data_IF_912964364976
#
_entry.id   IF_912964364976
#
_cell.length_a   1.000
_cell.length_b   1.000
_cell.length_c   1.000
_cell.angle_alpha   90.00
_cell.angle_beta   90.00
_cell.angle_gamma   90.00
#
_symmetry.space_group_name_H-M   'P 1'
#
loop_
_entity.id
_entity.type
_entity.pdbx_description
1 polymer ?
#
# COMPACT_ATOMS: atom_id res chain seq x y z
N UNK A 1 17.23 -21.03 5.02
CA UNK A 1 17.88 -19.39 5.02
C UNK A 1 16.60 -18.46 4.93
N UNK A 2 15.37 -18.83 6.23
CA UNK A 2 14.20 -17.90 5.85
C UNK A 2 13.95 -16.76 6.87
N UNK A 3 15.18 -16.45 7.71
CA UNK A 3 15.23 -15.23 8.47
C UNK A 3 15.79 -13.98 8.04
N UNK A 4 16.22 -13.97 6.96
CA UNK A 4 16.60 -12.62 6.63
C UNK A 4 15.49 -11.85 5.85
N UNK A 5 14.63 -12.53 4.74
CA UNK A 5 13.58 -11.29 4.52
C UNK A 5 12.47 -11.23 4.89
N UNK A 6 12.18 -11.82 6.76
CA UNK A 6 11.56 -11.48 7.52
C UNK A 6 11.64 -9.83 8.11
N UNK A 7 13.09 -9.97 8.01
CA UNK A 7 13.76 -8.83 8.49
C UNK A 7 13.74 -7.63 7.90
N UNK A 8 14.10 -7.52 6.97
CA UNK A 8 13.67 -6.34 5.87
C UNK A 8 12.17 -5.70 6.01
N UNK A 9 11.46 -6.70 5.86
CA UNK A 9 9.80 -6.70 5.72
C UNK A 9 9.69 -6.06 6.79
N UNK A 10 9.94 -6.54 8.06
CA UNK A 10 9.28 -6.32 9.59
C UNK A 10 10.13 -4.57 9.64
N UNK A 11 10.84 -4.44 9.08
CA UNK A 11 11.85 -3.03 9.38
C UNK A 11 11.29 -1.75 8.83
N UNK A 12 10.57 -2.27 7.61
CA UNK A 12 9.33 -1.05 6.74
C UNK A 12 8.15 -1.41 7.65
N UNK A 13 7.78 -2.33 7.66
CA UNK A 13 6.38 -2.40 8.53
C UNK A 13 6.51 -1.71 9.94
N UNK A 14 7.78 -1.20 10.49
CA UNK A 14 8.28 -0.91 12.02
C UNK A 14 8.17 0.79 12.37
N UNK A 15 8.66 1.18 10.73
CA UNK A 15 8.53 2.46 10.57
C UNK A 15 7.19 3.51 10.43
N UNK A 16 6.19 2.91 10.06
CA UNK A 16 5.13 3.42 10.12
C UNK A 16 3.96 3.23 11.20
N UNK A 17 4.36 2.68 12.34
CA UNK A 17 3.46 2.14 13.54
C UNK A 17 3.04 3.44 14.36
N UNK A 18 3.04 4.27 14.50
CA UNK A 18 2.68 5.84 14.88
C UNK A 18 3.35 6.87 14.38
N UNK A 19 2.51 7.75 13.91
CA UNK A 19 2.26 9.41 13.44
C UNK A 19 1.23 9.82 14.19
N UNK A 20 1.66 10.25 15.32
CA UNK A 20 1.21 11.22 16.33
C UNK A 20 0.87 12.29 15.78
N UNK A 21 -0.04 12.82 14.97
CA UNK A 21 -0.66 14.03 14.89
C UNK A 21 -1.58 14.21 16.50
N UNK A 22 -1.00 15.65 16.58
CA UNK A 22 -1.43 16.54 18.15
C UNK A 22 -2.86 15.79 18.85
N UNK A 23 -3.08 14.78 19.28
CA UNK A 23 -4.44 14.39 20.20
C UNK A 23 -4.89 12.86 19.87
N UNK A 24 -4.20 12.09 19.24
CA UNK A 24 -5.12 10.86 18.60
C UNK A 24 -3.98 9.85 18.18
N UNK A 25 -3.55 8.91 18.66
CA UNK A 25 -2.61 7.97 17.77
C UNK A 25 -3.52 7.89 16.41
N UNK A 26 -3.45 8.41 15.86
CA UNK A 26 -4.18 7.32 14.25
C UNK A 26 -3.03 6.02 13.90
N UNK A 27 -4.07 4.99 13.67
CA UNK A 27 -3.17 3.76 13.09
C UNK A 27 -3.05 3.91 11.59
N UNK A 28 -1.93 4.71 11.26
CA UNK A 28 -1.60 5.17 10.03
C UNK A 28 -1.35 3.58 9.09
N UNK A 29 -1.58 2.49 9.48
CA UNK A 29 -1.31 1.47 8.54
C UNK A 29 -3.00 1.08 8.31
N UNK A 30 -4.03 1.64 8.87
CA UNK A 30 -5.51 1.34 8.58
C UNK A 30 -5.79 1.84 7.63
N UNK A 31 -7.32 1.52 7.10
CA UNK A 31 -7.30 1.99 6.04
C UNK A 31 -8.52 3.22 6.71
N UNK A 32 -8.99 3.36 8.15
CA UNK A 32 -9.15 4.68 8.73
C UNK A 32 -8.27 5.78 8.66
N UNK A 33 -6.86 5.06 9.16
CA UNK A 33 -5.97 6.12 9.21
C UNK A 33 -5.32 6.32 8.18
N UNK A 34 -5.13 6.09 6.69
CA UNK A 34 -5.30 6.05 5.41
C UNK A 34 -6.16 7.77 5.14
N UNK A 35 -7.56 7.17 5.20
CA UNK A 35 -8.18 8.14 4.97
C UNK A 35 -8.53 9.36 5.26
N UNK A 36 -7.56 9.51 7.04
CA UNK A 36 -7.37 10.43 8.15
C UNK A 36 -6.76 11.13 7.66
N UNK A 37 -5.01 10.13 6.94
CA UNK A 37 -4.33 11.30 6.86
C UNK A 37 -4.48 11.92 5.26
N UNK A 38 -5.38 11.50 4.46
CA UNK A 38 -5.92 12.22 2.93
C UNK A 38 -6.76 13.24 3.60
N UNK A 39 -7.20 12.88 4.56
CA UNK A 39 -8.37 13.75 4.64
C UNK A 39 -7.53 15.58 5.61
N UNK A 40 -6.37 15.23 5.88
CA UNK A 40 -5.93 15.94 6.36
C UNK A 40 -4.57 17.21 5.29
N UNK A 41 -4.09 15.58 4.45
CA UNK A 41 -3.34 16.41 3.29
C UNK A 41 -4.47 17.34 2.71
N UNK A 42 -5.80 17.21 2.56
CA UNK A 42 -6.49 18.21 1.42
C UNK A 42 -6.60 19.28 2.34
N UNK A 43 -6.52 19.78 3.44
CA UNK A 43 -6.44 20.66 4.03
C UNK A 43 -5.07 21.41 4.17
N UNK A 44 -3.97 21.02 3.59
CA UNK A 44 -2.52 21.20 3.05
C UNK A 44 -1.85 21.09 4.60
N UNK A 45 -1.25 20.19 4.85
CA UNK A 45 -0.78 19.77 6.10
C UNK A 45 0.23 18.82 5.36
N UNK A 46 1.35 19.43 5.40
CA UNK A 46 2.49 18.96 4.85
C UNK A 46 2.94 17.50 5.07
N UNK A 47 3.19 17.22 6.56
CA UNK A 47 3.40 16.09 6.97
C UNK A 47 2.55 15.12 6.96
N UNK A 48 0.90 15.11 6.57
CA UNK A 48 0.33 14.35 6.09
C UNK A 48 0.32 13.74 4.39
N UNK A 49 0.66 14.76 3.56
CA UNK A 49 1.01 14.17 2.01
C UNK A 49 2.63 13.96 2.41
N UNK A 50 3.54 13.94 2.99
CA UNK A 50 4.92 13.33 3.05
C UNK A 50 4.65 11.95 3.60
N UNK A 51 3.64 11.63 4.60
CA UNK A 51 3.23 10.22 5.17
C UNK A 51 2.98 9.44 3.79
N UNK A 52 1.80 10.01 3.17
CA UNK A 52 0.92 9.26 1.92
C UNK A 52 2.02 8.49 1.19
N UNK A 53 3.02 9.41 0.25
CA UNK A 53 3.94 9.67 -0.30
C UNK A 53 5.04 8.65 -0.10
N UNK A 54 5.72 8.43 1.05
CA UNK A 54 6.25 7.87 1.37
C UNK A 54 5.45 6.42 2.10
N UNK A 55 4.20 6.27 2.27
CA UNK A 55 3.94 4.81 2.53
C UNK A 55 3.46 4.04 1.51
N UNK A 56 2.95 5.00 0.24
CA UNK A 56 2.40 4.32 -1.28
C UNK A 56 3.52 4.15 -2.00
N UNK A 57 4.80 5.00 -1.85
CA UNK A 57 6.13 4.23 -2.42
C UNK A 57 6.61 3.21 -1.96
N UNK A 58 6.74 2.81 -0.54
CA UNK A 58 7.23 1.52 0.38
C UNK A 58 6.18 0.38 -0.46
N UNK A 59 5.00 1.20 -0.06
CA UNK A 59 3.76 -0.53 -0.52
C UNK A 59 4.29 -0.53 -1.60
N UNK A 60 4.60 0.04 -3.12
CA UNK A 60 4.83 -0.13 -4.64
C UNK A 60 6.11 -0.81 -4.76
N UNK A 61 7.16 -0.43 -4.18
CA UNK A 61 8.42 -1.15 -3.87
C UNK A 61 8.27 -2.42 -3.46
N UNK A 62 7.77 -2.83 -2.05
CA UNK A 62 6.93 -4.07 -1.79
C UNK A 62 6.54 -4.74 -2.58
N UNK A 63 5.17 -4.35 -3.35
CA UNK A 63 4.88 -4.93 -4.39
C UNK A 63 5.68 -5.59 -5.26
N UNK A 64 6.60 -4.92 -6.19
CA UNK A 64 7.54 -4.88 -6.71
C UNK A 64 8.48 -5.82 -7.21
N UNK A 65 9.08 -6.23 -5.44
CA UNK A 65 10.30 -7.13 -4.98
C UNK A 65 9.54 -7.89 -4.81
N UNK A 66 8.39 -8.45 -4.10
CA UNK A 66 7.51 -9.53 -3.94
C UNK A 66 6.78 -10.07 -5.48
N UNK A 67 6.75 -9.32 -6.38
CA UNK A 67 6.11 -10.02 -7.65
C UNK A 67 7.25 -10.27 -8.08
N UNK A 68 8.39 -9.98 -8.48
CA UNK A 68 9.90 -10.39 -8.97
C UNK A 68 10.27 -11.72 -8.35
N UNK A 69 10.09 -11.85 -6.82
CA UNK A 69 10.77 -12.85 -6.06
C UNK A 69 9.72 -14.08 -6.65
N UNK A 70 8.67 -13.99 -6.39
CA UNK A 70 7.51 -15.31 -6.52
C UNK A 70 7.67 -15.42 -8.78
N UNK A 71 8.03 -14.46 -9.21
CA UNK A 71 8.13 -14.72 -10.81
C UNK A 71 9.43 -15.88 -10.84
N UNK A 72 10.61 -15.56 -9.73
CA UNK A 72 11.93 -15.89 -9.70
C UNK A 72 11.88 -17.39 -8.98
N UNK A 73 11.22 -17.66 -8.26
CA UNK A 73 10.63 -19.00 -7.37
C UNK A 73 9.46 -20.13 -8.21
N UNK A 74 8.33 -19.16 -8.85
CA UNK A 74 7.05 -20.00 -9.19
C UNK A 74 6.53 -19.96 -10.44
N UNK A 75 7.40 -18.75 -11.31
CA UNK A 75 7.63 -18.22 -12.97
C UNK A 75 6.29 -18.07 -12.86
N UNK A 76 5.36 -17.48 -11.71
CA UNK A 76 3.89 -16.64 -11.85
C UNK A 76 4.38 -15.40 -11.06
N UNK A 77 3.48 -14.58 -11.40
CA UNK A 77 3.13 -13.31 -10.82
C UNK A 77 1.83 -12.90 -10.04
N UNK A 78 1.65 -12.03 -8.52
CA UNK A 78 0.83 -11.93 -7.88
C UNK A 78 -0.15 -11.14 -8.82
N UNK A 79 0.40 -10.30 -9.59
CA UNK A 79 -0.23 -9.10 -10.42
C UNK A 79 0.58 -8.82 -11.79
N UNK A 80 -0.08 -8.73 -12.70
CA UNK A 80 0.47 -8.16 -13.99
C UNK A 80 0.60 -7.12 -14.37
N UNK A 81 1.92 -6.25 -14.27
CA UNK A 81 2.09 -4.89 -14.31
C UNK A 81 1.76 -4.30 -15.59
N UNK A 82 1.33 -3.31 -16.41
CA UNK A 82 1.27 -3.21 -17.71
C UNK A 82 2.70 -3.26 -18.43
N UNK A 83 2.78 -3.70 -19.11
CA UNK A 83 4.29 -3.68 -19.86
C UNK A 83 4.06 -1.88 -20.25
N UNK A 84 5.12 -1.28 -20.12
CA UNK A 84 5.64 -0.08 -20.49
C UNK A 84 4.71 1.06 -20.08
N UNK A 85 4.58 1.00 -18.56
CA UNK A 85 4.16 1.73 -17.58
C UNK A 85 4.95 1.92 -16.45
N UNK A 86 6.08 2.83 -15.97
CA UNK A 86 6.15 2.87 -14.89
C UNK A 86 5.58 3.31 -13.88
N UNK A 87 5.04 2.44 -12.84
CA UNK A 87 3.91 2.47 -11.64
C UNK A 87 4.98 4.04 -10.28
N UNK A 88 3.84 4.14 -10.10
CA UNK A 88 4.70 5.47 -8.69
C UNK A 88 3.60 5.11 -7.79
N UNK A 89 3.83 5.85 -6.88
CA UNK A 89 3.39 6.04 -5.22
C UNK A 89 1.47 6.36 -5.71
N UNK A 90 1.67 7.49 -6.73
CA UNK A 90 0.82 7.88 -6.64
C UNK A 90 -0.48 6.89 -7.32
N UNK A 91 0.07 5.86 -8.55
CA UNK A 91 -0.56 5.34 -9.12
C UNK A 91 -0.89 4.16 -7.69
N UNK A 92 -0.31 3.73 -7.15
CA UNK A 92 -0.75 3.01 -5.63
C UNK A 92 -2.19 3.91 -4.83
N UNK A 93 -1.71 4.86 -4.59
CA UNK A 93 -2.79 5.72 -3.76
C UNK A 93 -4.30 5.85 -4.75
N UNK A 94 -4.40 5.91 -6.23
CA UNK A 94 -5.39 5.90 -6.97
C UNK A 94 -6.19 4.74 -6.96
N UNK A 95 -4.69 3.53 -7.19
CA UNK A 95 -5.56 2.52 -7.22
C UNK A 95 -6.40 1.74 -6.12
N UNK A 96 -5.98 2.41 -4.72
CA UNK A 96 -6.70 2.13 -3.41
C UNK A 96 -7.56 2.72 -2.99
N UNK A 97 -8.19 3.91 -3.93
CA UNK A 97 -8.98 5.04 -3.65
C UNK A 97 -9.96 4.39 -4.25
N UNK A 98 -9.69 4.03 -5.75
CA UNK A 98 -10.76 3.63 -6.35
C UNK A 98 -11.27 2.27 -5.93
N UNK A 99 -10.77 1.14 -4.86
CA UNK A 99 -11.19 0.22 -4.87
C UNK A 99 -11.65 0.22 -3.13
N UNK A 100 -11.29 1.28 -2.99
CA UNK A 100 -12.22 1.82 -1.44
C UNK A 100 -13.58 1.89 -1.81
N UNK A 101 -13.52 2.61 -2.79
CA UNK A 101 -14.59 3.46 -3.38
C UNK A 101 -15.83 2.18 -3.99
N UNK A 102 -15.01 1.01 -4.84
CA UNK A 102 -15.95 0.13 -5.68
C UNK A 102 -16.35 -0.91 -5.06
N UNK A 103 -15.74 -1.29 -3.72
CA UNK A 103 -15.90 -2.37 -2.66
C UNK A 103 -15.83 -1.98 -1.07
N UNK A 104 -17.44 -1.14 -1.06
CA UNK A 104 -17.59 -0.67 0.45
C UNK A 104 -17.96 -1.50 1.47
N UNK A 105 -18.37 -2.85 0.52
CA UNK A 105 -18.56 -4.14 1.17
C UNK A 105 -17.64 -5.17 1.79
N UNK A 106 -16.37 -4.85 1.08
CA UNK A 106 -15.13 -5.68 1.63
C UNK A 106 -14.06 -4.90 2.36
N UNK A 107 -14.35 -3.51 2.44
CA UNK A 107 -13.03 -3.21 3.16
C UNK A 107 -13.87 -2.44 4.44
N UNK A 108 -13.04 -2.72 5.63
CA UNK A 108 -13.49 -2.38 6.75
C UNK A 108 -12.48 -1.13 6.59
N UNK A 109 -13.08 -0.02 8.06
CA UNK A 109 -12.13 0.93 8.57
C UNK A 109 -10.78 -0.02 8.95
N UNK A 110 -11.23 -0.75 9.80
CA UNK A 110 -9.55 -1.82 10.79
C UNK A 110 -8.38 -2.37 9.77
N UNK A 111 -8.94 -2.42 8.42
CA UNK A 111 -8.32 -2.80 7.99
C UNK A 111 -7.52 -2.73 7.22
N UNK A 112 -6.26 -3.16 6.89
CA UNK A 112 -4.47 -2.91 6.60
C UNK A 112 -5.10 -2.09 5.51
N UNK A 113 -4.29 -0.98 5.27
CA UNK A 113 -4.28 -0.58 3.86
C UNK A 113 -3.39 -1.04 3.09
N UNK A 114 -2.17 -1.79 2.96
CA UNK A 114 -1.33 -2.36 2.74
C UNK A 114 -1.97 -3.72 2.08
N UNK A 115 -3.18 -4.35 3.13
CA UNK A 115 -3.64 -4.97 2.18
C UNK A 115 -4.72 -5.00 1.22
N UNK A 116 -5.17 -3.73 1.38
CA UNK A 116 -6.57 -3.32 0.37
C UNK A 116 -5.38 -2.79 -0.87
N UNK A 117 -4.53 -2.26 -0.44
CA UNK A 117 -3.53 -2.38 -1.93
C UNK A 117 -3.29 -3.74 -2.96
N UNK A 118 -3.02 -4.48 -1.90
CA UNK A 118 -2.91 -6.31 -2.85
C UNK A 118 -3.99 -6.33 -3.23
N UNK A 119 -5.28 -6.43 -2.99
CA UNK A 119 -6.52 -6.11 -3.15
C UNK A 119 -6.54 -5.97 -4.76
N UNK A 120 -6.29 -4.30 -4.70
CA UNK A 120 -6.88 -3.42 -5.61
C UNK A 120 -6.02 -3.87 -6.88
N UNK A 121 -4.37 -3.69 -6.29
CA UNK A 121 -3.35 -4.14 -7.33
C UNK A 121 -3.67 -5.82 -8.42
N UNK A 122 -4.54 -6.43 -7.81
CA UNK A 122 -4.62 -7.79 -8.51
C UNK A 122 -6.06 -7.89 -9.08
N UNK A 123 -6.94 -6.63 -9.05
CA UNK A 123 -8.12 -6.48 -9.47
C UNK A 123 -7.71 -5.79 -10.92
N UNK A 124 -6.58 -4.75 -10.83
CA UNK A 124 -6.58 -3.63 -11.57
C UNK A 124 -5.23 -4.13 -12.50
N UNK A 125 -4.81 -4.82 -12.41
CA UNK A 125 -3.79 -5.75 -13.51
C UNK A 125 -3.80 -7.54 -13.32
N UNK A 126 -4.74 -7.75 -13.61
CA UNK A 126 -4.85 -9.04 -13.42
C UNK A 126 -3.74 -9.97 -14.25
N UNK A 127 -3.22 -10.95 -13.87
CA UNK A 127 -2.55 -12.13 -14.61
C UNK A 127 -3.09 -12.22 -16.17
N UNK A 128 -3.52 -12.74 -16.95
CA UNK A 128 -4.33 -13.68 -17.90
C UNK A 128 -3.64 -15.10 -17.87
N UNK A 129 -4.19 -16.05 -17.80
CA UNK A 129 -4.40 -17.46 -17.73
C UNK A 129 -4.12 -17.61 -19.57
#
# INVERSE_FOLDING_TARGET
MVKFYALSIAAAMFFCSTVSFAGESTDGVSVQGYLTMKNEASKGQPLAEDIISITTAVILDSFMYSNAAMDMDTGENWFCSPKNVELTGVDVEHTVDAYIKMHPEKVKPSDRDALIAVLAFREKYPCKK
#
